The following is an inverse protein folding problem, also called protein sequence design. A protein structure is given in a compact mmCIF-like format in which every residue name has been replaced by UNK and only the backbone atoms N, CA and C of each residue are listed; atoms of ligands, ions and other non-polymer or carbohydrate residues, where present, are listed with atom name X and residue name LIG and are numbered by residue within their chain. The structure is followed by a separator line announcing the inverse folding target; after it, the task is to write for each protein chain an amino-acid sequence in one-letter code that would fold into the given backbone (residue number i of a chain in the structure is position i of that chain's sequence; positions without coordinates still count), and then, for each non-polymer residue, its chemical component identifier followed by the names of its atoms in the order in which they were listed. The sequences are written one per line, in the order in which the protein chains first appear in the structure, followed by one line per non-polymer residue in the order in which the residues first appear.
data_IF_435379988725
#
_entry.id   IF_435379988725
#
_cell.length_a   1.000
_cell.length_b   1.000
_cell.length_c   1.000
_cell.angle_alpha   90.00
_cell.angle_beta   90.00
_cell.angle_gamma   90.00
#
_symmetry.space_group_name_H-M   'P 1'
#
loop_
_entity.id
_entity.type
_entity.pdbx_description
1 polymer ?
#
# COMPACT_ATOMS: atom_id res chain seq x y z
N UNK A 1 14.07 4.17 -3.81
CA UNK A 1 13.75 2.86 -3.23
C UNK A 1 12.80 1.54 -4.49
N UNK A 2 13.01 1.03 -4.94
CA UNK A 2 12.59 -0.13 -5.86
C UNK A 2 12.16 -1.80 -5.43
N UNK A 3 11.47 -2.44 -5.74
CA UNK A 3 11.25 -3.97 -6.16
C UNK A 3 10.93 -4.18 -6.99
N UNK A 4 11.32 -3.94 -8.45
CA UNK A 4 11.19 -4.38 -9.60
C UNK A 4 12.51 -4.94 -10.24
N UNK A 5 12.73 -5.66 -10.93
CA UNK A 5 13.48 -6.41 -11.58
C UNK A 5 14.54 -5.28 -11.91
N UNK A 6 15.84 -4.75 -11.94
CA UNK A 6 16.71 -3.50 -12.66
C UNK A 6 16.72 -4.10 -13.68
N UNK A 7 16.39 -2.66 -14.67
CA UNK A 7 17.55 -3.07 -15.87
C UNK A 7 19.02 -3.04 -16.46
N UNK A 8 19.50 -3.26 -17.43
CA UNK A 8 21.10 -3.27 -17.52
C UNK A 8 21.55 -2.16 -17.05
N UNK A 9 21.14 -0.77 -17.19
CA UNK A 9 22.00 0.29 -16.70
C UNK A 9 20.74 0.35 -15.28
N UNK A 10 21.28 1.04 -14.27
CA UNK A 10 20.72 1.74 -13.27
C UNK A 10 20.87 2.72 -13.32
N UNK A 11 19.95 3.52 -12.75
CA UNK A 11 19.39 4.89 -12.67
C UNK A 11 20.39 5.68 -11.93
N UNK A 12 20.86 7.12 -12.40
CA UNK A 12 22.00 7.75 -11.50
C UNK A 12 21.51 8.24 -10.50
N UNK A 13 21.60 7.61 -9.05
CA UNK A 13 20.95 8.11 -8.11
C UNK A 13 22.49 7.97 -6.92
N UNK A 14 22.01 8.25 -6.27
CA UNK A 14 23.55 8.70 -5.01
C UNK A 14 22.89 6.96 -3.96
N UNK A 15 21.91 6.40 -4.16
CA UNK A 15 22.11 5.14 -3.12
C UNK A 15 20.94 4.51 -3.89
N UNK A 16 20.69 3.02 -4.41
CA UNK A 16 19.67 2.66 -4.48
C UNK A 16 19.33 1.83 -3.76
N UNK A 17 17.90 1.06 -3.14
CA UNK A 17 17.98 0.50 -2.21
C UNK A 17 17.13 -0.65 -3.28
N UNK A 18 17.06 -1.65 -3.49
CA UNK A 18 15.59 -2.64 -3.78
C UNK A 18 16.17 -4.28 -3.47
N UNK A 19 15.54 -5.24 -3.35
CA UNK A 19 16.16 -6.35 -2.67
C UNK A 19 16.80 -7.40 -4.77
N UNK A 20 16.24 -6.91 -5.80
CA UNK A 20 16.55 -7.22 -6.30
C UNK A 20 18.10 -7.06 -7.76
N UNK A 21 18.85 -5.92 -6.72
CA UNK A 21 20.21 -5.70 -6.59
C UNK A 21 21.11 -6.98 -7.08
N UNK A 22 21.72 -7.41 -8.06
CA UNK A 22 23.00 -7.84 -8.16
C UNK A 22 23.64 -7.49 -6.89
N UNK A 23 23.77 -8.95 -6.49
CA UNK A 23 24.94 -9.15 -5.37
C UNK A 23 24.15 -8.75 -4.07
N UNK A 24 22.61 -8.71 -3.84
CA UNK A 24 21.72 -8.06 -2.92
C UNK A 24 21.24 -9.55 -1.90
N UNK A 25 21.54 -9.76 -0.87
CA UNK A 25 21.57 -11.01 0.06
C UNK A 25 19.66 -11.02 0.85
N UNK A 26 19.22 -10.11 -0.14
CA UNK A 26 18.04 -9.82 1.13
C UNK A 26 17.00 -11.22 0.24
N UNK A 27 16.59 -11.99 1.62
CA UNK A 27 15.99 -13.19 1.40
C UNK A 27 14.63 -12.98 0.79
N UNK A 28 14.01 -12.07 0.75
CA UNK A 28 12.47 -11.57 0.72
C UNK A 28 12.70 -11.02 -1.04
N UNK A 29 12.84 -11.54 -1.76
CA UNK A 29 12.66 -11.02 -3.41
C UNK A 29 11.44 -10.41 -3.65
N UNK A 30 10.30 -10.97 -2.94
CA UNK A 30 9.14 -10.41 -3.56
C UNK A 30 8.58 -9.67 -2.92
N UNK A 31 9.59 -9.19 -1.88
CA UNK A 31 9.24 -7.60 -1.10
C UNK A 31 8.45 -6.95 -1.75
N UNK A 32 7.16 -6.07 -1.22
CA UNK A 32 6.52 -4.68 -2.02
C UNK A 32 7.29 -3.71 -1.97
N UNK A 33 7.14 -2.48 -3.02
CA UNK A 33 8.01 -1.50 -3.13
C UNK A 33 8.04 -0.53 -1.50
N UNK A 34 6.34 -0.79 -1.01
CA UNK A 34 5.75 -0.36 0.58
C UNK A 34 6.68 -1.07 1.41
N UNK A 35 6.85 -2.36 1.27
CA UNK A 35 7.96 -2.73 2.02
C UNK A 35 9.27 -2.31 2.64
N UNK A 36 10.14 -2.38 0.63
CA UNK A 36 11.68 -2.01 0.96
C UNK A 36 11.54 -0.37 1.49
N UNK A 37 10.61 0.36 1.15
CA UNK A 37 10.38 1.79 2.12
C UNK A 37 10.47 1.67 3.51
N UNK A 38 9.91 0.53 3.65
CA UNK A 38 9.55 0.33 5.28
C UNK A 38 10.46 -0.28 6.11
N UNK A 39 11.37 -0.69 5.53
CA UNK A 39 12.83 -1.07 5.86
C UNK A 39 13.78 -0.01 5.77
N UNK A 40 13.91 0.67 5.25
CA UNK A 40 14.77 1.82 5.06
C UNK A 40 14.79 2.91 6.70
N UNK A 41 13.71 2.67 6.80
CA UNK A 41 13.76 3.62 8.46
C UNK A 41 13.72 3.01 9.59
N UNK A 42 13.46 1.66 9.84
CA UNK A 42 13.67 0.76 10.50
C UNK A 42 15.21 0.25 10.36
N UNK A 43 16.24 0.57 9.26
CA UNK A 43 17.50 0.42 9.41
C UNK A 43 17.86 1.57 10.17
N UNK A 44 17.64 2.94 9.56
CA UNK A 44 17.79 4.12 10.20
C UNK A 44 17.67 4.13 11.65
N UNK A 45 16.52 3.82 12.13
CA UNK A 45 15.99 3.97 13.36
C UNK A 45 17.14 3.32 14.13
N UNK A 46 17.57 1.85 13.34
CA UNK A 46 18.82 1.10 14.27
C UNK A 46 20.13 2.07 14.43
N UNK A 47 20.35 2.51 12.94
CA UNK A 47 21.66 3.03 13.09
C UNK A 47 21.76 4.32 14.26
N UNK A 48 20.52 4.96 14.10
CA UNK A 48 20.22 6.20 14.96
C UNK A 48 20.26 5.80 16.43
N UNK A 49 20.27 4.63 16.55
CA UNK A 49 20.11 4.45 17.94
C UNK A 49 21.47 3.99 18.72
N UNK A 50 22.30 3.44 17.89
CA UNK A 50 23.61 2.63 17.39
C UNK A 50 24.32 4.34 18.08
N UNK A 51 24.02 5.46 17.30
CA UNK A 51 24.90 6.78 17.09
C UNK A 51 24.31 7.43 18.59
N UNK A 52 23.38 6.79 19.91
CA UNK A 52 22.60 7.70 20.88
C UNK A 52 21.84 8.45 20.06
N UNK A 53 21.35 9.07 19.05
CA UNK A 53 20.41 10.09 18.72
C UNK A 53 19.05 10.02 19.62
N UNK A 54 18.43 8.58 20.08
CA UNK A 54 17.16 8.51 20.66
C UNK A 54 17.69 6.56 21.78
N UNK A 55 16.99 6.62 22.41
CA UNK A 55 17.17 5.45 22.81
C UNK A 55 16.19 4.52 22.63
N UNK A 56 15.57 3.30 23.31
CA UNK A 56 14.36 2.26 23.55
C UNK A 56 12.83 2.70 23.30
N UNK A 57 13.19 4.21 24.66
CA UNK A 57 11.79 5.20 24.86
C UNK A 57 11.55 6.03 24.23
N UNK A 58 12.42 6.65 23.48
CA UNK A 58 12.27 8.11 22.51
C UNK A 58 12.65 7.41 21.08
N UNK A 59 12.38 6.43 20.65
CA UNK A 59 12.45 5.84 19.48
C UNK A 59 11.40 5.98 18.71
N UNK A 60 11.51 6.28 17.27
CA UNK A 60 9.99 6.87 16.80
C UNK A 60 9.42 5.03 16.91
N UNK A 61 8.06 5.03 17.04
CA UNK A 61 7.41 3.97 16.97
C UNK A 61 6.72 3.68 15.16
N UNK A 62 7.57 2.74 14.94
CA UNK A 62 7.27 2.50 13.36
C UNK A 62 5.97 1.39 13.24
N UNK A 63 5.89 0.60 13.86
CA UNK A 63 4.75 -0.40 14.25
C UNK A 63 3.41 0.36 13.88
N UNK A 64 3.45 1.58 14.04
CA UNK A 64 2.26 2.81 13.59
C UNK A 64 2.09 2.65 11.89
N UNK A 65 3.03 1.84 11.28
CA UNK A 65 3.28 2.13 9.46
C UNK A 65 2.48 0.98 9.12
N UNK A 66 2.56 -0.04 9.99
CA UNK A 66 2.35 -1.84 9.60
C UNK A 66 0.70 -2.02 9.04
N UNK A 67 -0.17 -1.38 9.35
CA UNK A 67 -1.27 -1.40 8.34
C UNK A 67 -1.44 -0.80 6.97
N UNK A 68 -0.94 0.58 6.87
CA UNK A 68 -0.26 0.71 5.43
C UNK A 68 0.67 -0.08 4.63
N UNK A 69 1.47 -0.69 5.46
CA UNK A 69 2.59 -1.68 4.73
C UNK A 69 1.59 -2.79 4.51
N UNK A 70 0.60 -3.49 5.32
CA UNK A 70 -0.33 -4.33 4.73
C UNK A 70 -0.81 -4.48 3.87
N UNK A 71 -1.63 -2.66 3.52
CA UNK A 71 -2.36 -2.62 2.58
C UNK A 71 -1.95 -2.82 1.43
N UNK A 72 -0.49 -1.69 0.88
CA UNK A 72 0.19 -1.65 -0.43
C UNK A 72 0.68 -3.35 -0.34
N UNK A 73 1.14 -4.09 0.42
CA UNK A 73 2.20 -5.58 -0.09
C UNK A 73 0.69 -6.36 -0.26
N UNK A 74 -0.40 -6.34 0.13
CA UNK A 74 -1.76 -6.47 -0.92
C UNK A 74 -2.13 -6.19 -1.84
N UNK A 75 -2.21 -5.01 -2.34
CA UNK A 75 -2.52 -4.31 -3.16
C UNK A 75 -1.71 -4.32 -4.50
N UNK A 76 -0.54 -4.31 -3.77
CA UNK A 76 0.40 -4.52 -5.28
C UNK A 76 0.52 -6.23 -6.26
N UNK A 77 0.03 -7.21 -5.36
CA UNK A 77 -0.08 -8.32 -5.72
C UNK A 77 0.81 -8.95 -5.67
N UNK A 78 1.93 -8.71 -4.92
CA UNK A 78 3.32 -9.68 -4.47
C UNK A 78 3.06 -11.07 -4.05
N UNK A 79 4.00 -11.93 -4.12
CA UNK A 79 4.26 -13.01 -3.75
C UNK A 79 3.94 -13.22 -2.18
N UNK A 80 3.29 -13.57 -1.18
CA UNK A 80 3.18 -13.50 -0.28
C UNK A 80 3.92 -14.72 0.57
N UNK A 81 5.48 -14.44 0.57
CA UNK A 81 6.28 -15.56 1.12
C UNK A 81 6.45 -14.67 2.92
N UNK A 82 7.44 -15.71 3.45
CA UNK A 82 7.41 -16.07 5.13
C UNK A 82 7.91 -14.36 5.12
N UNK A 83 8.13 -13.72 4.73
CA UNK A 83 8.22 -11.96 5.26
C UNK A 83 7.32 -11.10 4.75
N UNK A 84 6.43 -11.14 3.78
CA UNK A 84 5.40 -10.46 3.14
C UNK A 84 3.91 -11.19 4.45
N UNK A 85 3.83 -12.38 4.37
CA UNK A 85 2.91 -12.95 5.52
C UNK A 85 3.19 -12.39 6.87
N UNK A 86 3.96 -12.05 7.11
CA UNK A 86 4.58 -11.77 8.53
C UNK A 86 3.93 -10.18 9.10
N UNK A 87 4.79 -9.05 7.45
CA UNK A 87 4.38 -7.71 7.90
C UNK A 87 2.59 -7.43 7.28
N UNK A 88 1.65 -8.30 7.19
CA UNK A 88 0.63 -8.49 6.14
C UNK A 88 -0.41 -8.99 7.64
N UNK A 89 0.21 -9.85 8.22
CA UNK A 89 -0.60 -10.27 9.36
C UNK A 89 -0.38 -9.14 10.99
N UNK A 90 0.81 -8.39 10.89
CA UNK A 90 0.96 -7.72 11.89
C UNK A 90 -0.29 -6.60 11.50
N UNK A 91 -0.01 -6.27 10.32
CA UNK A 91 -1.01 -5.00 9.48
C UNK A 91 -2.07 -5.15 10.06
N UNK A 92 -2.79 -6.23 9.46
CA UNK A 92 -4.56 -6.69 9.86
C UNK A 92 -4.52 -6.94 11.42
N UNK A 93 -3.92 -7.38 12.47
CA UNK A 93 -3.70 -7.16 13.50
C UNK A 93 -4.12 -5.73 14.11
N UNK A 94 -3.33 -5.02 14.01
CA UNK A 94 -3.37 -3.53 14.21
C UNK A 94 -4.86 -2.67 13.51
N UNK A 95 -5.26 -2.95 12.21
CA UNK A 95 -6.84 -2.56 11.70
C UNK A 95 -7.63 -3.74 12.29
N UNK A 96 -7.61 -4.93 12.73
CA UNK A 96 -8.90 -5.25 13.65
C UNK A 96 -8.99 -5.00 15.12
N UNK A 97 -8.02 -4.20 15.57
CA UNK A 97 -7.72 -3.36 17.04
C UNK A 97 -8.24 -2.03 16.87
N UNK A 98 -8.52 -1.76 15.53
CA UNK A 98 -8.88 -0.13 14.93
C UNK A 98 -7.63 0.88 15.57
N UNK A 99 -6.56 0.29 15.27
CA UNK A 99 -5.04 1.26 15.91
C UNK A 99 -4.73 1.40 14.26
N UNK A 100 -5.24 1.70 13.45
CA UNK A 100 -4.64 2.37 11.94
C UNK A 100 -4.68 3.83 11.63
N UNK A 101 -4.22 4.67 11.12
CA UNK A 101 -4.70 5.80 10.58
C UNK A 101 -6.24 6.35 9.97
N UNK A 102 -6.77 7.29 10.46
CA UNK A 102 -8.30 7.63 10.10
C UNK A 102 -8.47 7.73 8.70
N UNK A 103 -7.67 7.97 7.35
CA UNK A 103 -8.03 7.72 6.48
C UNK A 103 -8.17 6.10 5.89
N UNK A 104 -7.32 5.31 6.49
CA UNK A 104 -7.64 3.90 6.21
C UNK A 104 -9.04 3.60 6.90
N UNK A 105 -9.16 3.78 8.18
CA UNK A 105 -10.99 4.02 8.41
C UNK A 105 -11.80 4.08 7.68
N UNK A 106 -11.89 5.76 7.45
CA UNK A 106 -12.62 6.05 6.39
C UNK A 106 -13.08 5.08 5.10
N UNK A 107 -12.00 4.52 4.65
CA UNK A 107 -11.76 4.01 3.52
C UNK A 107 -12.81 2.39 3.59
N UNK A 108 -12.37 1.97 4.67
CA UNK A 108 -13.32 0.66 5.16
C UNK A 108 -14.90 1.23 5.36
N UNK A 109 -14.64 2.43 5.54
CA UNK A 109 -16.66 2.82 5.89
C UNK A 109 -17.03 3.19 4.37
N UNK A 110 -16.34 3.47 3.33
CA UNK A 110 -16.60 4.03 2.63
C UNK A 110 -16.72 2.89 1.24
N UNK A 111 -16.07 2.16 1.34
CA UNK A 111 -16.40 0.46 1.02
C UNK A 111 -16.94 -0.37 1.31
N UNK A 112 -18.23 -0.02 3.29
CA UNK A 112 -18.93 -0.93 3.33
C UNK A 112 -18.60 -1.99 3.73
N UNK A 113 -16.92 -2.17 4.12
CA UNK A 113 -16.54 -3.27 4.77
C UNK A 113 -16.14 -2.81 6.48
N UNK A 114 -15.82 -3.64 7.21
CA UNK A 114 -16.04 -4.00 8.96
C UNK A 114 -14.32 -4.01 8.84
N UNK A 115 -13.55 -3.14 9.31
CA UNK A 115 -12.55 -3.23 9.95
C UNK A 115 -12.05 -4.43 10.99
N UNK A 116 -12.79 -4.24 12.14
CA UNK A 116 -12.64 -5.57 13.35
C UNK A 116 -12.19 -7.15 12.87
N UNK A 117 -12.93 -7.74 11.61
CA UNK A 117 -13.20 -8.56 10.85
C UNK A 117 -12.47 -8.79 9.46
N UNK A 118 -11.45 -7.32 9.51
CA UNK A 118 -10.54 -7.06 7.81
C UNK A 118 -9.79 -8.43 7.24
N UNK A 119 -9.76 -8.75 6.41
CA UNK A 119 -9.08 -9.70 5.72
C UNK A 119 -7.92 -9.20 4.78
N UNK A 120 -7.21 -10.47 4.30
CA UNK A 120 -6.28 -9.53 2.77
C UNK A 120 -7.36 -9.53 1.84
N UNK A 121 -8.52 -10.18 1.27
CA UNK A 121 -9.65 -9.84 0.54
C UNK A 121 -10.13 -8.58 0.62
N UNK A 122 -10.21 -7.38 1.85
CA UNK A 122 -10.32 -6.36 1.68
C UNK A 122 -9.67 -5.63 1.39
N UNK A 123 -8.34 -5.30 1.88
CA UNK A 123 -6.98 -4.52 0.84
C UNK A 123 -7.11 -4.57 -0.71
N UNK A 124 -6.79 -6.04 -0.63
CA UNK A 124 -7.07 -5.82 -2.34
C UNK A 124 -8.04 -5.95 -3.48
N UNK A 125 -9.20 -5.93 -2.59
CA UNK A 125 -10.66 -6.12 -3.75
C UNK A 125 -11.77 -4.85 -3.28
N UNK A 126 -11.25 -4.38 -1.91
CA UNK A 126 -12.17 -3.05 -1.80
C UNK A 126 -11.46 -1.92 -1.61
N UNK A 127 -10.36 -2.02 -0.62
CA UNK A 127 -9.51 -0.54 -0.29
C UNK A 127 -8.63 -0.07 -1.78
N UNK A 128 -7.64 -1.52 -2.01
CA UNK A 128 -6.76 -1.05 -3.02
C UNK A 128 -7.33 -0.47 -4.78
N UNK A 129 -8.63 -1.06 -5.08
CA UNK A 129 -9.07 -0.32 -5.87
C UNK A 129 -9.78 0.70 -5.70
N UNK A 130 -9.68 1.29 -4.67
CA UNK A 130 -10.22 2.79 -4.24
C UNK A 130 -9.04 3.75 -4.60
N UNK A 131 -7.88 3.16 -4.17
CA UNK A 131 -6.53 4.11 -4.44
C UNK A 131 -6.28 4.25 -5.54
N UNK A 132 -6.34 3.36 -6.24
CA UNK A 132 -5.46 2.94 -7.64
C UNK A 132 -6.25 3.42 -8.50
N UNK A 133 -7.76 3.71 -8.93
CA UNK A 133 -8.76 3.99 -9.45
C UNK A 133 -8.25 5.67 -9.32
N UNK A 134 -8.16 6.55 -8.21
CA UNK A 134 -7.28 7.99 -8.52
C UNK A 134 -6.70 8.07 -9.82
N UNK A 135 -5.24 7.06 -9.74
CA UNK A 135 -4.35 7.41 -10.48
C UNK A 135 -4.27 6.98 -11.83
N UNK A 136 -5.81 6.18 -12.31
CA UNK A 136 -6.02 5.93 -13.56
C UNK A 136 -7.32 6.96 -13.80
N UNK A 137 -7.88 7.56 -13.36
CA UNK A 137 -8.83 8.34 -13.82
C UNK A 137 -9.06 10.29 -13.49
N UNK A 138 -8.09 10.15 -12.63
CA UNK A 138 -7.96 11.57 -11.94
C UNK A 138 -6.64 11.37 -11.24
N UNK A 139 -6.60 12.07 -10.13
CA UNK A 139 -5.17 12.79 -9.34
C UNK A 139 -4.83 11.42 -8.57
N UNK A 140 -3.64 10.94 -8.53
CA UNK A 140 -3.39 9.79 -7.04
C UNK A 140 -3.01 10.75 -5.77
N UNK A 141 -2.47 12.13 -6.18
CA UNK A 141 -2.78 13.07 -4.41
C UNK A 141 -3.72 12.51 -3.83
N UNK A 142 -4.83 12.93 -4.38
CA UNK A 142 -6.26 12.10 -3.58
C UNK A 142 -6.05 10.94 -2.44
N UNK A 143 -5.37 10.24 -3.28
CA UNK A 143 -5.10 8.59 -2.43
C UNK A 143 -4.05 8.80 -1.69
N UNK A 144 -3.04 9.31 -1.06
CA UNK A 144 -1.93 9.94 -1.30
C UNK A 144 -2.52 10.64 0.33
N UNK A 145 -3.14 11.84 -0.05
CA UNK A 145 -3.66 12.99 1.30
C UNK A 145 -4.93 12.10 2.55
N UNK A 146 -5.50 11.36 1.73
CA UNK A 146 -6.71 10.10 2.10
C UNK A 146 -5.52 9.59 3.52
N UNK A 147 -4.67 8.95 2.94
CA UNK A 147 -3.94 8.21 3.67
C UNK A 147 -3.13 8.97 4.68
N UNK A 148 -2.31 10.12 4.22
CA UNK A 148 -1.69 10.74 4.83
C UNK A 148 -2.16 11.51 5.89
N UNK A 149 -3.84 12.57 5.95
CA UNK A 149 -4.39 13.33 6.72
C UNK A 149 -4.64 12.82 8.16
N UNK A 150 -4.38 13.74 9.16
CA UNK A 150 -5.02 13.32 10.82
C UNK A 150 -6.34 13.83 10.82
N UNK A 151 -6.73 14.60 9.64
CA UNK A 151 -8.02 14.89 9.85
C UNK A 151 -9.44 14.04 9.70
N UNK A 152 -10.19 13.39 10.61
CA UNK A 152 -10.92 12.44 10.29
C UNK A 152 -12.12 12.77 9.16
N UNK A 153 -12.81 14.41 9.60
CA UNK A 153 -13.61 14.70 8.28
C UNK A 153 -12.86 15.27 7.24
N UNK A 154 -11.57 15.37 6.80
CA UNK A 154 -11.23 15.02 5.72
C UNK A 154 -11.14 13.93 5.03
N UNK A 155 -10.50 12.76 5.86
CA UNK A 155 -10.55 11.40 5.50
C UNK A 155 -11.70 10.97 4.82
N UNK A 156 -12.54 11.48 5.61
CA UNK A 156 -13.84 11.06 5.63
C UNK A 156 -14.19 11.45 3.84
N UNK A 157 -14.24 12.43 3.27
CA UNK A 157 -14.09 13.20 2.35
C UNK A 157 -13.93 12.74 0.98
N UNK A 158 -12.04 12.61 1.26
CA UNK A 158 -11.62 12.13 0.44
C UNK A 158 -11.68 10.62 0.44
N UNK A 159 -12.03 9.57 0.94
CA UNK A 159 -12.73 8.48 0.62
C UNK A 159 -13.87 8.44 0.71
N UNK A 160 -14.96 8.78 0.47
CA UNK A 160 -16.20 9.17 -0.43
C UNK A 160 -15.57 9.51 -1.90
N UNK A 161 -15.00 10.60 -1.87
CA UNK A 161 -14.48 10.97 -3.37
C UNK A 161 -13.89 9.52 -3.95
N UNK A 162 -12.78 9.02 -3.52
CA UNK A 162 -12.07 7.92 -4.04
C UNK A 162 -12.96 6.87 -4.30
N UNK A 163 -14.42 6.26 -3.56
CA UNK A 163 -15.45 5.53 -3.76
C UNK A 163 -16.52 5.88 -5.19
N UNK A 164 -16.38 7.09 -5.23
CA UNK A 164 -17.12 7.65 -6.74
C UNK A 164 -16.17 7.31 -7.62
N UNK A 165 -14.41 7.58 -7.71
CA UNK A 165 -13.91 7.33 -8.80
C UNK A 165 -13.74 5.93 -9.33
N UNK A 166 -14.00 5.17 -8.00
CA UNK A 166 -13.61 3.89 -8.66
C UNK A 166 -15.02 2.91 -9.00
N UNK A 167 -15.86 3.36 -8.65
CA UNK A 167 -17.57 3.42 -9.44
C UNK A 167 -17.59 3.71 -10.53
N UNK A 168 -17.17 4.96 -11.15
CA UNK A 168 -17.18 5.26 -12.58
C UNK A 168 -16.02 4.66 -13.55
N UNK A 169 -14.96 3.90 -13.06
CA UNK A 169 -14.02 3.32 -13.24
C UNK A 169 -14.80 2.05 -13.61
N UNK A 170 -15.60 1.60 -12.84
CA UNK A 170 -16.00 -0.21 -13.24
C UNK A 170 -17.27 0.56 -14.12
N UNK A 171 -17.46 1.27 -13.95
CA UNK A 171 -18.74 1.83 -15.24
C UNK A 171 -17.68 0.84 -16.71
N UNK A 172 -16.78 2.37 -16.85
CA UNK A 172 -16.30 2.09 -17.94
C UNK A 172 -15.22 1.01 -18.19
N UNK A 173 -15.27 -0.12 -17.57
CA UNK A 173 -14.51 -1.17 -17.50
C UNK A 173 -15.55 -2.50 -18.47
N UNK A 174 -16.95 -2.37 -17.54
CA UNK A 174 -17.95 -2.64 -17.78
C UNK A 174 -18.15 -2.42 -19.21
N UNK A 175 -18.14 -1.45 -19.96
CA UNK A 175 -18.56 -1.14 -21.26
C UNK A 175 -17.43 -1.44 -22.14
N UNK A 176 -16.19 -1.12 -21.79
CA UNK A 176 -14.62 -1.85 -22.43
C UNK A 176 -14.84 -3.05 -23.00
N UNK A 177 -15.39 -3.57 -21.56
CA UNK A 177 -15.49 -5.58 -22.01
C UNK A 177 -16.77 -5.67 -22.65
N UNK A 178 -18.00 -4.96 -22.32
CA UNK A 178 -18.78 -5.26 -23.54
C UNK A 178 -18.37 -5.20 -24.97
N UNK A 179 -17.78 -3.83 -25.50
CA UNK A 179 -17.56 -4.00 -26.91
C UNK A 179 -16.35 -4.84 -27.24
N UNK A 180 -15.38 -5.04 -26.40
CA UNK A 180 -14.25 -6.61 -26.51
C UNK A 180 -14.97 -7.59 -27.08
N UNK A 181 -16.17 -7.84 -26.34
CA UNK A 181 -16.95 -9.55 -26.25
C UNK A 181 -17.11 -8.99 -27.95
N UNK A 182 -18.28 -8.03 -28.06
CA UNK A 182 -18.75 -7.73 -29.43
C UNK A 182 -18.01 -7.89 -30.57
N UNK A 183 -16.62 -7.75 -30.52
CA UNK A 183 -15.58 -7.70 -31.61
C UNK A 183 -15.27 -9.31 -31.67
N UNK A 184 -14.99 -9.83 -30.41
CA UNK A 184 -14.35 -11.24 -30.54
C UNK A 184 -15.00 -12.12 -31.25
N UNK A 185 -16.81 -11.94 -31.02
CA UNK A 185 -17.61 -12.51 -31.53
C UNK A 185 -17.70 -12.36 -33.02
N UNK A 186 -17.14 -10.97 -33.58
CA UNK A 186 -17.65 -11.12 -34.92
C UNK A 186 -16.33 -11.88 -36.03
N UNK A 187 -15.20 -12.07 -35.75
CA UNK A 187 -13.70 -12.68 -36.01
C UNK A 187 -14.06 -14.26 -35.87
#
# INVERSE_FOLDING_TARGET
TDHHLPAAELPNADVIVSPDQPGCGCASKSIAGVGVTFRAPMALRGELRTRGVFDAATQPKLDVLLPLVALGTVADVVRLDANNRRLVAQGLKRVRALAMPCGLASLFVASGRSAPVATTFDFGFALGPRINAAGRLSDMTLGIECLLTDDPARADELAKTLDGINRERRVIEGDMREQAMLVAESL
#
